data_IF_337870017356
#
_entry.id   IF_337870017356
#
_cell.length_a   1.000
_cell.length_b   1.000
_cell.length_c   1.000
_cell.angle_alpha   90.00
_cell.angle_beta   90.00
_cell.angle_gamma   90.00
#
_symmetry.space_group_name_H-M   'P 1'
#
loop_
_entity.id
_entity.type
_entity.pdbx_description
1 polymer ?
#
# COMPACT_ATOMS: atom_id res chain seq x y z
N UNK A 1 2.85 11.48 -5.49
CA UNK A 1 1.52 10.66 -5.75
C UNK A 1 1.86 9.41 -4.69
N UNK A 2 0.73 9.58 -3.79
CA UNK A 2 1.42 8.08 -3.44
C UNK A 2 0.51 7.34 -4.24
N UNK A 3 -0.29 7.22 -4.90
CA UNK A 3 -0.72 5.62 -6.02
C UNK A 3 0.52 5.21 -6.41
N UNK A 4 1.39 6.17 -7.53
CA UNK A 4 2.07 5.80 -8.05
C UNK A 4 3.25 5.02 -7.13
N UNK A 5 3.95 6.00 -6.00
CA UNK A 5 4.88 5.10 -5.14
C UNK A 5 4.63 3.44 -4.77
N UNK A 6 2.75 4.10 -4.51
CA UNK A 6 2.86 2.52 -3.80
C UNK A 6 3.05 1.37 -4.88
N UNK A 7 2.41 1.70 -5.92
CA UNK A 7 2.75 0.74 -7.30
C UNK A 7 4.17 0.28 -7.48
N UNK A 8 5.25 1.39 -7.36
CA UNK A 8 6.33 1.22 -7.74
C UNK A 8 7.13 0.46 -6.76
N UNK A 9 7.05 1.03 -5.94
CA UNK A 9 7.51 0.11 -4.66
C UNK A 9 6.97 -1.55 -4.21
N UNK A 10 5.58 -2.11 -4.89
CA UNK A 10 5.34 -3.17 -4.25
C UNK A 10 5.63 -3.74 -5.56
N UNK A 11 5.33 -3.18 -7.10
CA UNK A 11 6.49 -3.49 -8.16
C UNK A 11 7.69 -4.11 -8.73
N UNK A 12 8.77 -2.91 -8.01
CA UNK A 12 9.71 -3.13 -7.59
C UNK A 12 10.61 -4.34 -6.46
N UNK A 13 9.86 -4.44 -5.65
CA UNK A 13 9.90 -5.03 -4.14
C UNK A 13 9.51 -6.59 -4.25
N UNK A 14 8.26 -6.85 -5.11
CA UNK A 14 7.57 -8.31 -5.31
C UNK A 14 7.80 -8.75 -6.51
N UNK A 15 7.79 -8.10 -7.90
CA UNK A 15 7.47 -8.51 -9.09
C UNK A 15 9.16 -8.10 -9.86
N UNK A 16 9.69 -7.69 -9.20
CA UNK A 16 11.30 -7.59 -9.76
C UNK A 16 11.25 -6.53 -11.05
N UNK A 17 10.09 -5.43 -11.12
CA UNK A 17 9.98 -4.53 -12.19
C UNK A 17 11.05 -3.74 -12.12
N UNK A 18 11.58 -3.45 -12.98
CA UNK A 18 13.11 -2.57 -13.16
C UNK A 18 12.55 -0.84 -13.07
N UNK A 19 11.56 -1.02 -14.06
CA UNK A 19 11.29 0.51 -14.39
C UNK A 19 10.79 0.85 -13.13
N UNK A 20 9.78 0.47 -12.29
CA UNK A 20 9.37 0.47 -10.77
C UNK A 20 10.53 0.60 -10.23
N UNK A 21 12.07 -0.12 -9.69
CA UNK A 21 12.39 0.31 -9.06
C UNK A 21 13.48 1.81 -9.52
N UNK A 22 13.29 1.89 -10.66
CA UNK A 22 14.25 3.16 -11.22
C UNK A 22 13.53 4.48 -10.74
N UNK A 23 12.08 4.36 -11.25
CA UNK A 23 11.23 5.14 -10.20
C UNK A 23 11.69 5.73 -9.05
N UNK A 24 11.15 4.68 -8.51
CA UNK A 24 11.36 4.80 -6.45
C UNK A 24 12.74 5.29 -6.31
N UNK A 25 13.93 4.72 -6.69
CA UNK A 25 15.30 5.55 -6.83
C UNK A 25 15.53 7.07 -7.35
N UNK A 26 14.70 7.36 -8.43
CA UNK A 26 14.96 8.94 -9.06
C UNK A 26 13.33 9.52 -8.14
N UNK A 27 12.70 8.45 -7.39
CA UNK A 27 11.81 9.65 -6.80
C UNK A 27 12.38 10.38 -5.54
N UNK A 28 11.59 11.72 -5.12
CA UNK A 28 11.69 12.21 -3.89
C UNK A 28 12.07 11.79 -2.43
N UNK A 29 11.14 10.51 -2.38
CA UNK A 29 11.15 8.92 -1.81
C UNK A 29 12.44 8.71 -1.15
N UNK A 30 13.27 8.43 -2.34
CA UNK A 30 14.68 7.89 -2.28
C UNK A 30 15.29 8.50 -1.22
N UNK A 31 15.53 9.92 -1.19
CA UNK A 31 16.56 10.33 0.27
C UNK A 31 15.85 9.73 1.92
N UNK A 32 14.11 10.04 1.81
CA UNK A 32 13.84 9.38 2.52
C UNK A 32 13.99 8.32 3.19
N UNK A 33 13.73 7.44 2.31
CA UNK A 33 13.95 5.80 2.40
C UNK A 33 15.45 5.57 2.66
N UNK A 34 16.41 6.42 2.02
CA UNK A 34 18.21 5.97 2.78
C UNK A 34 18.17 6.28 4.33
N UNK A 35 17.16 7.78 4.63
CA UNK A 35 17.55 8.62 5.92
C UNK A 35 16.87 7.23 7.03
N UNK A 36 15.38 6.81 6.98
CA UNK A 36 14.88 5.92 7.56
C UNK A 36 15.32 4.72 7.59
N UNK A 37 15.53 4.21 6.44
CA UNK A 37 16.17 2.54 6.53
C UNK A 37 17.38 1.91 6.16
N UNK A 38 18.35 3.16 6.19
CA UNK A 38 19.79 2.91 5.29
C UNK A 38 20.32 2.56 6.63
N UNK A 39 20.17 2.56 7.77
CA UNK A 39 20.90 2.15 8.58
C UNK A 39 20.40 1.09 8.99
N UNK A 40 19.30 0.55 9.13
CA UNK A 40 18.21 -0.84 9.50
C UNK A 40 18.58 -2.07 8.29
N UNK A 41 18.92 -1.91 7.07
CA UNK A 41 19.14 -2.47 6.24
C UNK A 41 20.22 -2.25 5.49
N UNK A 42 21.10 -1.03 5.06
CA UNK A 42 22.11 -0.97 4.88
C UNK A 42 21.53 0.02 3.15
N UNK A 43 20.49 0.10 3.11
CA UNK A 43 20.29 0.97 2.38
C UNK A 43 20.67 2.03 1.47
N UNK A 44 21.35 2.12 0.44
CA UNK A 44 22.41 3.48 -0.12
C UNK A 44 21.65 2.91 -1.64
N UNK A 45 21.29 4.20 -2.11
CA UNK A 45 21.40 4.10 -3.54
C UNK A 45 22.58 3.59 -4.56
N UNK A 46 21.99 2.48 -5.08
CA UNK A 46 21.06 1.94 -5.75
C UNK A 46 20.47 0.95 -4.58
N UNK A 47 19.27 0.88 -4.05
CA UNK A 47 18.81 0.02 -3.18
C UNK A 47 19.00 -1.40 -3.92
N UNK A 48 19.04 -1.91 -2.80
CA UNK A 48 19.20 -3.55 -2.92
C UNK A 48 18.23 -4.61 -2.65
N UNK A 49 17.31 -4.15 -3.78
CA UNK A 49 15.73 -4.71 -3.58
C UNK A 49 15.79 -6.26 -3.38
N UNK A 50 16.62 -7.09 -3.82
CA UNK A 50 16.41 -8.63 -3.51
C UNK A 50 16.70 -9.27 -2.54
N UNK A 51 17.51 -8.27 -1.40
CA UNK A 51 17.74 -8.72 0.27
C UNK A 51 16.02 -7.85 0.84
N UNK A 52 15.72 -9.30 1.64
CA UNK A 52 14.66 -9.16 2.26
C UNK A 52 14.15 -8.23 3.26
N UNK A 53 15.28 -7.92 3.90
CA UNK A 53 15.23 -6.71 4.94
C UNK A 53 14.77 -5.72 3.96
N UNK A 54 15.22 -5.09 3.17
CA UNK A 54 15.14 -4.36 2.05
C UNK A 54 13.76 -4.21 1.52
N UNK A 55 13.32 -5.35 0.81
CA UNK A 55 11.93 -5.66 0.93
C UNK A 55 10.64 -5.31 2.28
N UNK A 56 11.12 -5.55 3.17
CA UNK A 56 10.25 -5.75 4.31
C UNK A 56 10.46 -4.40 4.88
N UNK A 57 11.29 -3.47 4.45
CA UNK A 57 11.60 -2.28 5.05
C UNK A 57 10.66 -1.28 4.55
N UNK A 58 10.54 -1.14 2.98
CA UNK A 58 9.57 -0.65 2.13
C UNK A 58 8.25 -1.15 2.31
N UNK A 59 7.78 -2.53 2.39
CA UNK A 59 6.67 -3.28 2.71
C UNK A 59 6.13 -2.63 3.42
N UNK A 60 6.44 -3.45 4.63
CA UNK A 60 6.02 -3.10 5.75
C UNK A 60 6.30 -2.09 7.05
N UNK A 61 6.66 -1.33 6.85
CA UNK A 61 7.40 -0.26 7.49
C UNK A 61 6.99 1.06 6.75
N UNK A 62 7.37 1.47 5.73
CA UNK A 62 7.54 2.81 4.42
C UNK A 62 6.11 2.87 4.39
N UNK A 63 5.50 1.79 3.65
CA UNK A 63 4.12 1.89 2.86
C UNK A 63 3.03 2.37 4.09
N UNK A 64 2.98 1.38 5.11
CA UNK A 64 1.84 1.75 6.47
C UNK A 64 2.37 3.21 6.89
N UNK A 65 3.35 3.68 6.48
CA UNK A 65 3.92 5.16 7.21
C UNK A 65 2.78 5.95 6.44
N UNK A 66 3.43 6.06 4.94
CA UNK A 66 2.81 7.12 3.75
C UNK A 66 1.11 6.29 4.21
N UNK A 67 0.64 5.68 4.47
CA UNK A 67 -0.22 5.34 4.54
C UNK A 67 -1.54 6.32 5.71
N UNK A 68 -0.66 6.15 6.98
CA UNK A 68 -1.27 6.88 8.19
C UNK A 68 -0.87 8.19 7.46
N UNK A 69 0.29 8.53 7.09
CA UNK A 69 0.65 10.34 6.74
C UNK A 69 -0.83 10.51 5.50
N UNK A 70 -1.36 10.23 5.11
CA UNK A 70 -2.32 10.36 3.87
C UNK A 70 -3.53 10.14 4.55
N UNK A 71 -3.88 9.04 5.26
CA UNK A 71 -5.30 9.23 6.35
C UNK A 71 -5.14 10.45 6.76
N UNK A 72 -4.05 11.05 8.08
CA UNK A 72 -4.39 11.99 8.87
C UNK A 72 -4.17 13.12 7.89
N UNK A 73 -3.34 13.04 6.83
CA UNK A 73 -3.43 14.87 5.73
C UNK A 73 -4.52 14.87 4.67
N UNK A 74 -5.25 13.87 4.13
CA UNK A 74 -5.96 13.80 3.12
C UNK A 74 -7.70 12.73 4.18
N UNK A 75 -7.73 11.98 4.77
CA UNK A 75 -8.70 11.21 5.02
C UNK A 75 -8.48 10.04 4.38
N UNK A 76 -9.29 9.10 5.36
CA UNK A 76 -9.44 7.47 5.66
C UNK A 76 -9.21 6.84 4.34
N UNK A 77 -10.05 7.64 3.57
CA UNK A 77 -10.93 6.91 2.43
C UNK A 77 -9.09 7.05 0.96
N UNK A 78 -8.56 7.84 1.08
CA UNK A 78 -7.07 7.34 0.50
C UNK A 78 -6.27 6.53 0.77
N UNK A 79 -6.45 6.08 1.95
CA UNK A 79 -5.67 4.70 1.90
C UNK A 79 -6.61 3.75 1.53
N UNK A 80 -7.61 3.43 1.08
CA UNK A 80 -8.35 2.09 0.37
C UNK A 80 -8.17 2.07 -0.98
N UNK A 81 -7.42 0.95 -1.29
CA UNK A 81 -7.26 0.45 -2.72
C UNK A 81 -8.34 0.76 -3.83
N UNK A 82 -9.63 0.35 -3.25
CA UNK A 82 -10.52 0.56 -4.38
C UNK A 82 -11.16 2.42 -4.70
N UNK A 83 -10.51 2.76 -3.73
CA UNK A 83 -10.35 4.39 -4.14
C UNK A 83 -9.57 4.91 -4.97
N UNK A 84 -8.00 4.55 -4.81
CA UNK A 84 -6.95 4.65 -5.00
C UNK A 84 -7.36 4.42 -6.90
N UNK A 85 -7.52 3.01 -6.93
CA UNK A 85 -7.78 2.35 -8.58
C UNK A 85 -8.64 3.29 -9.28
N UNK A 86 -9.89 3.43 -8.69
CA UNK A 86 -10.54 4.31 -9.06
C UNK A 86 -10.87 5.62 -9.73
N UNK A 87 -10.07 6.70 -9.14
CA UNK A 87 -9.04 7.81 -9.26
C UNK A 87 -8.25 7.88 -10.05
N UNK A 88 -7.10 6.96 -9.97
CA UNK A 88 -6.07 7.31 -10.40
C UNK A 88 -5.36 5.69 -11.53
N UNK A 89 -5.95 4.84 -11.74
CA UNK A 89 -6.19 4.07 -12.63
C UNK A 89 -7.21 3.32 -13.77
N UNK A 90 -6.65 2.37 -14.47
CA UNK A 90 -7.40 1.55 -15.11
C UNK A 90 -8.01 0.21 -14.31
N UNK A 91 -9.16 0.22 -13.87
CA UNK A 91 -9.65 -0.75 -13.39
C UNK A 91 -9.65 -2.21 -13.80
N UNK A 92 -10.09 -1.93 -15.35
CA UNK A 92 -10.21 -3.40 -15.99
C UNK A 92 -8.51 -3.11 -16.79
N UNK A 93 -7.94 -2.39 -17.27
CA UNK A 93 -6.36 -2.54 -17.31
C UNK A 93 -5.86 -3.49 -16.03
N UNK A 94 -5.93 -3.65 -14.84
CA UNK A 94 -5.69 -4.16 -14.10
C UNK A 94 -5.87 -5.54 -13.88
N UNK A 95 -7.29 -5.48 -14.01
CA UNK A 95 -7.77 -7.05 -14.11
C UNK A 95 -7.23 -8.09 -14.61
N UNK A 96 -6.75 -7.22 -15.70
CA UNK A 96 -6.26 -8.00 -17.44
C UNK A 96 -4.68 -8.60 -17.17
N UNK A 97 -4.34 -8.20 -16.07
CA UNK A 97 -2.90 -8.31 -15.79
C UNK A 97 -2.36 -9.66 -15.28
N UNK A 98 -2.81 -10.89 -15.84
CA UNK A 98 -2.84 -12.19 -15.51
C UNK A 98 -1.25 -12.70 -14.65
N UNK A 99 -1.47 -12.91 -13.22
CA UNK A 99 -0.82 -12.82 -11.94
C UNK A 99 0.48 -12.20 -11.62
N UNK A 100 0.05 -10.71 -12.32
CA UNK A 100 1.01 -9.95 -11.73
C UNK A 100 0.33 -8.83 -10.78
N UNK A 101 1.05 -7.66 -10.34
CA UNK A 101 0.33 -6.72 -9.54
C UNK A 101 -1.37 -6.27 -9.34
N UNK A 102 -1.45 -6.02 -10.81
CA UNK A 102 -2.80 -5.46 -10.98
C UNK A 102 -4.04 -6.51 -10.64
N UNK A 103 -3.78 -7.70 -10.74
CA UNK A 103 -4.54 -8.88 -9.89
C UNK A 103 -5.09 -8.91 -8.85
N UNK A 104 -3.74 -9.12 -8.18
CA UNK A 104 -3.51 -8.92 -6.83
C UNK A 104 -4.28 -7.27 -6.24
N UNK A 105 -3.48 -6.59 -6.50
CA UNK A 105 -4.28 -5.15 -5.63
C UNK A 105 -5.90 -5.51 -6.12
N UNK A 106 -6.35 -5.68 -7.10
CA UNK A 106 -7.84 -5.52 -7.13
C UNK A 106 -8.37 -6.31 -6.34
N UNK A 107 -7.76 -7.84 -6.37
CA UNK A 107 -8.57 -8.86 -5.04
C UNK A 107 -7.85 -8.01 -3.89
N UNK A 108 -7.16 -7.84 -3.53
CA UNK A 108 -6.71 -7.32 -2.17
C UNK A 108 -7.81 -5.69 -2.16
N UNK A 109 -8.49 -4.82 -3.18
CA UNK A 109 -9.68 -4.01 -3.34
C UNK A 109 -10.57 -4.47 -2.37
N UNK A 110 -11.03 -5.45 -2.83
CA UNK A 110 -12.32 -6.62 -2.48
C UNK A 110 -12.50 -7.24 -1.33
N UNK A 111 -11.06 -7.65 -0.87
CA UNK A 111 -11.14 -8.21 0.37
C UNK A 111 -10.92 -7.42 1.69
N UNK A 112 -10.47 -5.83 1.26
CA UNK A 112 -10.49 -4.58 1.92
C UNK A 112 -11.76 -4.01 2.51
N UNK A 113 -12.80 -4.51 1.24
CA UNK A 113 -13.85 -3.87 1.58
C UNK A 113 -14.92 -4.68 1.90
N UNK A 114 -14.95 -5.69 1.66
CA UNK A 114 -15.37 -6.79 2.53
C UNK A 114 -15.48 -7.06 3.93
N UNK A 115 -13.62 -6.50 4.34
CA UNK A 115 -13.35 -6.28 5.82
C UNK A 115 -14.13 -5.34 6.66
N UNK A 116 -14.34 -4.47 5.76
CA UNK A 116 -15.19 -2.87 6.38
C UNK A 116 -16.44 -3.06 6.48
N UNK A 117 -16.89 -3.45 5.36
CA UNK A 117 -18.45 -3.96 5.69
C UNK A 117 -18.84 -5.15 6.57
N UNK A 118 -17.75 -6.22 6.80
CA UNK A 118 -17.92 -6.68 8.40
C UNK A 118 -17.99 -6.07 9.59
N UNK A 119 -16.84 -5.36 9.67
CA UNK A 119 -16.44 -4.27 10.80
C UNK A 119 -17.57 -2.96 10.88
N UNK A 120 -18.39 -2.54 10.23
CA UNK A 120 -19.59 -2.38 10.58
C UNK A 120 -20.43 -2.61 10.57
N UNK A 121 -20.46 -4.06 10.56
CA UNK A 121 -21.88 -5.13 10.85
C UNK A 121 -21.83 -5.47 12.38
N UNK A 122 -20.59 -5.49 12.67
CA UNK A 122 -20.16 -5.86 14.09
C UNK A 122 -20.24 -4.64 15.19
N UNK A 123 -19.87 -3.18 14.21
CA UNK A 123 -19.32 -2.19 15.18
C UNK A 123 -21.51 -1.45 15.32
N UNK A 124 -22.44 -2.40 14.32
CA UNK A 124 -23.46 -1.65 14.67
C UNK A 124 -24.51 -2.80 15.83
N UNK A 125 -24.08 -3.82 15.79
CA UNK A 125 -24.63 -5.17 16.47
C UNK A 125 -23.78 -5.08 17.76
N UNK A 126 -22.57 -4.75 18.27
CA UNK A 126 -22.52 -4.34 19.64
C UNK A 126 -23.18 -3.42 20.26
N UNK A 127 -23.41 -2.20 19.88
CA UNK A 127 -24.01 -0.88 19.99
C UNK A 127 -25.46 -1.43 20.32
N UNK A 128 -26.01 -2.51 19.55
CA UNK A 128 -27.36 -3.42 20.32
C UNK A 128 -27.24 -4.27 21.60
N UNK A 129 -26.37 -4.61 21.75
CA UNK A 129 -26.51 -5.46 22.83
C UNK A 129 -25.88 -4.58 24.38
N UNK A 130 -24.96 -3.55 23.97
CA UNK A 130 -24.84 -2.96 25.33
C UNK A 130 -26.31 -2.57 25.72
N UNK A 131 -27.15 -1.79 24.55
CA UNK A 131 -28.47 -0.77 24.50
C UNK A 131 -29.50 -2.18 25.22
N UNK A 132 -29.38 -3.29 25.05
CA UNK A 132 -30.26 -4.83 25.44
C UNK A 132 -30.15 -4.88 27.37
N UNK A 133 -29.10 -4.61 27.74
CA UNK A 133 -28.66 -4.35 29.11
C UNK A 133 -28.88 -3.17 29.84
N UNK A 134 -29.55 -2.69 29.28
CA UNK A 134 -29.53 -1.07 30.08
C UNK A 134 -30.66 -1.42 30.67
#
# INVERSE_FOLDING_TARGET
DYWNAYKDIHKGALYRDETSRRNVESSKLAPVIVEFFGRSTGAKVPFQWQKTACQHALIRELIPACETYIHESAGWRWTRLSRLIEHFDDHDALEAEAGGFGHVVVSDAKTQAEDEAGAAHFATTEVADEAYFR
#
